data_IF_251376874202
#
_entry.id   IF_251376874202
#
_cell.length_a   1.000
_cell.length_b   1.000
_cell.length_c   1.000
_cell.angle_alpha   90.00
_cell.angle_beta   90.00
_cell.angle_gamma   90.00
#
_symmetry.space_group_name_H-M   'P 1'
#
loop_
_entity.id
_entity.type
_entity.pdbx_description
1 polymer ?
#
# COMPACT_ATOMS: atom_id res chain seq x y z
N UNK A 1 9.91 -6.59 22.12
CA UNK A 1 8.94 -7.14 21.15
C UNK A 1 10.36 -7.46 19.89
N UNK A 2 10.31 -8.74 19.36
CA UNK A 2 11.00 -8.94 17.97
C UNK A 2 10.07 -8.52 16.57
N UNK A 3 11.00 -7.90 15.38
CA UNK A 3 9.85 -7.92 14.77
C UNK A 3 8.88 -8.46 13.95
N UNK A 4 9.27 -9.93 14.47
CA UNK A 4 8.14 -10.79 13.90
C UNK A 4 7.08 -11.06 14.55
N UNK A 5 7.14 -10.59 15.91
CA UNK A 5 5.97 -11.05 17.13
C UNK A 5 5.12 -9.31 16.88
N UNK A 6 5.85 -8.44 16.13
CA UNK A 6 5.53 -7.35 16.36
C UNK A 6 4.62 -7.14 14.84
N UNK A 7 5.13 -7.63 14.01
CA UNK A 7 4.44 -8.03 12.79
C UNK A 7 3.32 -9.09 13.13
N UNK A 8 2.84 -10.07 13.67
CA UNK A 8 2.11 -10.92 14.08
C UNK A 8 1.08 -10.24 14.80
N UNK A 9 1.28 -9.67 16.17
CA UNK A 9 0.58 -8.76 16.86
C UNK A 9 -0.14 -8.11 15.98
N UNK A 10 0.32 -6.92 15.10
CA UNK A 10 -0.31 -5.41 14.84
C UNK A 10 -1.22 -6.15 13.54
N UNK A 11 -0.54 -7.38 12.48
CA UNK A 11 -1.45 -7.92 11.32
C UNK A 11 -2.78 -8.73 12.47
N UNK A 12 -2.93 -9.36 13.38
CA UNK A 12 -3.78 -9.78 13.98
C UNK A 12 -4.99 -8.88 14.21
N UNK A 13 -4.29 -7.56 15.12
CA UNK A 13 -5.36 -6.75 15.85
C UNK A 13 -5.51 -6.17 14.25
N UNK A 14 -5.18 -5.53 13.13
CA UNK A 14 -5.54 -5.17 12.05
C UNK A 14 -6.94 -5.89 11.59
N UNK A 15 -6.40 -6.91 11.66
CA UNK A 15 -7.62 -8.24 10.63
C UNK A 15 -8.96 -8.54 11.93
N UNK A 16 -8.55 -8.70 12.75
CA UNK A 16 -10.03 -8.27 14.01
C UNK A 16 -10.29 -6.66 14.38
N UNK A 17 -9.71 -6.11 14.06
CA UNK A 17 -10.30 -4.61 13.96
C UNK A 17 -11.37 -4.50 12.85
N UNK A 18 -10.70 -5.24 11.35
CA UNK A 18 -11.06 -5.11 9.96
C UNK A 18 -12.75 -6.41 9.36
N UNK A 19 -12.67 -7.56 10.63
CA UNK A 19 -13.51 -8.56 10.60
C UNK A 19 -14.68 -7.24 11.45
N UNK A 20 -14.60 -6.99 12.25
CA UNK A 20 -15.65 -6.43 13.15
C UNK A 20 -16.63 -4.89 12.12
N UNK A 21 -15.24 -4.27 11.78
CA UNK A 21 -15.82 -3.69 10.75
C UNK A 21 -17.05 -3.98 9.99
N UNK A 22 -16.62 -5.07 9.45
CA UNK A 22 -17.11 -5.50 8.27
C UNK A 22 -18.61 -6.14 8.52
N UNK A 23 -18.13 -6.74 9.88
CA UNK A 23 -19.72 -7.12 10.29
C UNK A 23 -20.79 -6.46 10.79
N UNK A 24 -20.30 -5.42 11.27
CA UNK A 24 -21.48 -3.86 11.59
C UNK A 24 -21.54 -3.08 10.14
N UNK A 25 -21.09 -3.45 9.60
CA UNK A 25 -21.35 -2.53 8.42
C UNK A 25 -21.46 -3.20 6.79
N UNK A 26 -21.89 -4.19 6.60
CA UNK A 26 -22.13 -5.29 5.51
C UNK A 26 -23.41 -5.85 6.43
N UNK A 27 -24.31 -4.89 6.33
CA UNK A 27 -25.82 -4.87 6.75
C UNK A 27 -26.39 -6.69 5.62
N UNK A 28 -26.46 -6.97 4.55
CA UNK A 28 -26.74 -8.06 3.85
C UNK A 28 -25.35 -8.70 2.97
N UNK A 29 -25.28 -9.67 4.50
CA UNK A 29 -24.02 -10.76 3.82
C UNK A 29 -24.26 -12.04 2.33
N UNK A 30 -25.30 -12.01 2.21
CA UNK A 30 -26.19 -12.55 0.77
C UNK A 30 -26.21 -12.01 -0.39
N UNK A 31 -25.61 -10.38 -0.76
CA UNK A 31 -25.75 -10.31 -1.16
C UNK A 31 -24.29 -10.32 -2.10
N UNK A 32 -24.40 -11.24 -3.12
CA UNK A 32 -23.24 -11.70 -4.26
C UNK A 32 -21.83 -10.83 -4.21
N UNK A 33 -22.05 -8.95 -3.88
CA UNK A 33 -21.00 -7.98 -4.14
C UNK A 33 -20.25 -7.92 -2.75
N UNK A 34 -21.37 -7.94 -1.84
CA UNK A 34 -21.05 -7.35 -0.17
C UNK A 34 -20.02 -8.90 -0.09
N UNK A 35 -19.85 -10.38 -0.34
CA UNK A 35 -19.47 -11.43 -0.28
C UNK A 35 -18.34 -11.66 -1.19
N UNK A 36 -18.28 -11.05 -1.92
CA UNK A 36 -17.07 -10.86 -3.00
C UNK A 36 -15.56 -9.79 -2.63
N UNK A 37 -16.62 -8.60 -2.12
CA UNK A 37 -15.89 -7.39 -0.94
C UNK A 37 -15.29 -8.15 0.11
N UNK A 38 -15.90 -8.97 0.97
CA UNK A 38 -15.74 -9.58 2.33
C UNK A 38 -14.35 -10.57 1.81
N UNK A 39 -14.76 -11.01 0.94
CA UNK A 39 -13.64 -12.86 0.33
C UNK A 39 -12.51 -11.78 0.15
N UNK A 40 -12.52 -10.95 -0.69
CA UNK A 40 -10.81 -10.43 -1.74
C UNK A 40 -10.07 -9.40 -0.56
N UNK A 41 -10.89 -8.75 0.73
CA UNK A 41 -10.29 -8.21 2.17
C UNK A 41 -9.77 -9.34 3.02
N UNK A 42 -10.64 -10.30 3.22
CA UNK A 42 -10.29 -11.43 4.14
C UNK A 42 -9.35 -12.41 3.65
N UNK A 43 -8.66 -12.19 2.41
CA UNK A 43 -8.25 -13.14 1.44
C UNK A 43 -6.60 -13.14 2.20
N UNK A 44 -6.57 -13.09 3.19
CA UNK A 44 -4.85 -12.80 3.73
C UNK A 44 -4.35 -11.79 3.54
N UNK A 45 -2.73 -11.84 3.38
CA UNK A 45 -1.66 -10.83 3.11
C UNK A 45 -0.91 -10.59 4.39
N UNK A 46 -0.09 -9.93 3.78
CA UNK A 46 1.15 -9.38 5.03
C UNK A 46 0.92 -8.09 5.20
N UNK A 47 -0.31 -7.12 5.17
CA UNK A 47 -0.78 -6.04 5.58
C UNK A 47 -0.01 -4.71 5.73
N UNK A 48 1.26 -5.12 5.35
CA UNK A 48 2.43 -4.13 4.87
C UNK A 48 1.66 -2.83 5.27
N UNK A 49 1.03 -2.08 4.52
CA UNK A 49 0.60 -0.80 4.33
C UNK A 49 -0.35 -0.57 5.73
N UNK A 50 -1.15 -1.30 6.04
CA UNK A 50 -1.49 -0.99 7.46
C UNK A 50 -0.93 -1.05 8.64
N UNK A 51 0.54 -2.15 8.44
CA UNK A 51 1.34 -2.40 9.54
C UNK A 51 2.40 -0.55 9.54
N UNK A 52 2.44 0.02 8.34
CA UNK A 52 2.97 1.01 8.43
C UNK A 52 2.66 2.18 9.19
N UNK A 53 0.91 2.63 8.61
CA UNK A 53 0.00 3.18 9.29
C UNK A 53 0.08 3.36 10.88
N UNK A 54 0.13 1.83 11.08
CA UNK A 54 -0.17 1.55 12.70
C UNK A 54 1.32 2.41 12.93
N UNK A 55 2.78 1.60 12.75
CA UNK A 55 3.70 1.97 13.35
C UNK A 55 4.27 3.50 13.54
N UNK A 56 3.79 4.40 12.63
CA UNK A 56 3.65 5.57 12.85
C UNK A 56 3.39 6.43 13.17
N UNK A 57 1.70 5.32 13.76
CA UNK A 57 0.53 6.24 14.45
C UNK A 57 1.19 5.68 16.01
N UNK A 58 1.81 4.89 16.39
CA UNK A 58 1.92 4.27 17.74
C UNK A 58 2.67 4.96 18.38
N UNK A 59 3.73 5.62 17.53
CA UNK A 59 4.50 6.82 18.15
C UNK A 59 4.19 8.22 18.39
N UNK A 60 2.86 8.68 17.91
CA UNK A 60 2.10 9.78 17.86
C UNK A 60 0.84 8.93 18.87
N UNK A 61 0.69 10.21 19.86
CA UNK A 61 -0.23 10.10 20.17
C UNK A 61 -2.22 10.04 20.02
N UNK A 62 -1.89 9.62 19.00
CA UNK A 62 -3.09 9.05 18.08
C UNK A 62 -4.45 8.53 18.86
N UNK A 63 -5.32 8.13 18.71
CA UNK A 63 -6.47 7.68 19.00
C UNK A 63 -6.92 6.35 18.34
N UNK A 64 -6.23 5.00 18.91
CA UNK A 64 -6.82 3.67 18.20
C UNK A 64 -7.31 4.03 17.01
N UNK A 65 -8.59 4.07 17.41
CA UNK A 65 -9.83 4.34 16.58
C UNK A 65 -9.46 4.95 14.99
N UNK A 66 -8.96 6.57 15.43
CA UNK A 66 -8.95 6.78 14.07
C UNK A 66 -7.88 6.87 13.05
N UNK A 67 -6.36 6.32 13.83
CA UNK A 67 -5.42 5.50 12.15
C UNK A 67 -5.96 3.93 12.39
N UNK A 68 -6.76 3.52 12.83
CA UNK A 68 -7.35 2.08 12.27
C UNK A 68 -8.27 2.43 10.72
N UNK A 69 -9.35 3.57 11.37
CA UNK A 69 -10.20 3.46 9.93
C UNK A 69 -9.09 4.58 9.06
N UNK A 70 -8.18 5.16 9.01
CA UNK A 70 -6.80 5.64 7.97
C UNK A 70 -6.19 4.08 7.37
N UNK A 71 -6.38 2.84 8.23
CA UNK A 71 -5.48 1.88 7.88
C UNK A 71 -6.46 0.88 7.02
N UNK A 72 -7.51 0.74 7.55
CA UNK A 72 -8.80 0.23 6.85
C UNK A 72 -8.96 0.84 5.40
N UNK A 73 -8.98 2.43 5.22
CA UNK A 73 -9.00 2.58 3.64
C UNK A 73 -8.07 2.91 2.62
N UNK A 74 -6.47 3.08 3.44
CA UNK A 74 -5.72 2.50 2.50
C UNK A 74 -5.70 1.61 1.98
N UNK A 75 -6.15 -0.24 2.85
CA UNK A 75 -6.15 -1.32 2.81
C UNK A 75 -7.14 -2.06 1.77
N UNK A 76 -8.36 -0.95 1.49
CA UNK A 76 -9.38 -0.53 0.92
C UNK A 76 -8.93 -0.28 -0.58
N UNK A 77 -7.98 0.38 -0.32
CA UNK A 77 -6.96 1.09 -1.60
C UNK A 77 -6.22 0.14 -2.37
N UNK A 78 -5.66 -0.84 -1.71
CA UNK A 78 -5.10 -1.86 -2.06
C UNK A 78 -5.56 -3.20 -2.54
N UNK A 79 -6.57 -3.13 -2.12
CA UNK A 79 -7.87 -4.59 -2.23
C UNK A 79 -8.04 -4.08 -3.50
N UNK A 80 -9.17 -2.98 -3.58
CA UNK A 80 -9.95 -2.77 -5.16
C UNK A 80 -8.58 -3.18 -6.13
N UNK A 81 -7.24 -2.40 -6.09
CA UNK A 81 -6.35 -2.60 -6.96
C UNK A 81 -5.37 -3.57 -7.28
N UNK A 82 -5.84 -4.59 -6.32
CA UNK A 82 -5.65 -5.99 -6.47
C UNK A 82 -6.66 -6.91 -7.29
N UNK A 83 -7.45 -6.43 -6.93
CA UNK A 83 -8.98 -7.15 -7.46
C UNK A 83 -8.88 -6.78 -9.32
N UNK A 84 -8.67 -5.56 -9.46
CA UNK A 84 -8.84 -4.83 -10.80
C UNK A 84 -7.48 -5.47 -11.44
N UNK A 85 -6.37 -5.52 -11.02
CA UNK A 85 -5.28 -6.04 -11.65
C UNK A 85 -5.28 -7.31 -11.82
N UNK A 86 -5.84 -8.21 -11.05
CA UNK A 86 -5.83 -9.59 -11.21
C UNK A 86 -6.68 -10.19 -12.56
N UNK A 87 -7.53 -9.31 -12.94
CA UNK A 87 -8.57 -8.85 -14.32
C UNK A 87 -7.65 -8.41 -15.13
N UNK A 88 -6.77 -7.51 -14.98
CA UNK A 88 -6.34 -6.85 -16.44
C UNK A 88 -4.95 -8.32 -16.52
N UNK A 89 -4.48 -8.49 -15.93
CA UNK A 89 -3.16 -9.45 -15.72
C UNK A 89 -3.32 -10.62 -16.23
N UNK A 90 -5.07 -11.16 -16.00
CA UNK A 90 -5.56 -12.39 -15.90
C UNK A 90 -5.44 -13.83 -15.53
N UNK A 91 -5.01 -13.41 -13.97
CA UNK A 91 -4.29 -14.12 -12.81
C UNK A 91 -5.78 -14.87 -12.33
N UNK A 92 -5.29 -16.19 -12.65
CA UNK A 92 -6.49 -17.39 -12.04
C UNK A 92 -6.23 -16.95 -10.23
N UNK A 93 -5.52 -17.19 -9.89
CA UNK A 93 -4.86 -17.06 -8.28
C UNK A 93 -4.09 -15.96 -7.25
N UNK A 94 -4.11 -15.69 -6.67
CA UNK A 94 -3.86 -14.59 -5.54
C UNK A 94 -3.73 -15.38 -4.23
N UNK A 95 -2.35 -14.85 -3.83
CA UNK A 95 -1.58 -15.63 -2.60
C UNK A 95 -2.65 -17.62 -2.60
N UNK A 96 -2.44 -17.84 -3.32
CA UNK A 96 -2.93 -19.70 -3.56
C UNK A 96 -4.24 -19.72 -3.66
N UNK A 97 -5.16 -18.64 -3.43
CA UNK A 97 -6.42 -18.81 -3.74
C UNK A 97 -7.27 -18.30 -4.94
N UNK A 98 -8.18 -18.62 -5.32
CA UNK A 98 -8.83 -18.00 -6.67
C UNK A 98 -8.91 -16.42 -6.19
N UNK A 99 -8.49 -15.86 -7.73
CA UNK A 99 -8.54 -14.71 -8.30
C UNK A 99 -10.33 -14.41 -7.65
N UNK A 100 -10.45 -13.13 -7.40
CA UNK A 100 -11.74 -12.92 -7.27
C UNK A 100 -13.16 -13.18 -8.08
N UNK A 101 -12.14 -12.57 -9.44
CA UNK A 101 -13.41 -12.61 -11.07
C UNK A 101 -13.26 -14.20 -11.43
N UNK A 102 -12.29 -14.92 -10.74
CA UNK A 102 -12.59 -16.76 -10.68
C UNK A 102 -13.51 -17.32 -10.01
N UNK A 103 -13.69 -16.70 -8.42
CA UNK A 103 -14.17 -17.22 -7.16
C UNK A 103 -15.56 -16.99 -7.91
N UNK A 104 -15.80 -15.47 -7.84
CA UNK A 104 -17.55 -15.32 -8.74
C UNK A 104 -17.44 -15.40 -9.97
N UNK A 105 -17.37 -13.87 -10.69
CA UNK A 105 -17.55 -13.28 -12.24
C UNK A 105 -16.73 -12.24 -12.03
N UNK A 106 -16.36 -11.68 -13.76
CA UNK A 106 -15.61 -10.33 -14.04
C UNK A 106 -17.02 -9.16 -13.50
N UNK A 107 -17.85 -9.33 -13.85
CA UNK A 107 -18.63 -8.09 -13.64
C UNK A 107 -18.74 -7.88 -11.59
N UNK A 108 -18.89 -8.71 -11.29
CA UNK A 108 -18.83 -9.10 -9.74
C UNK A 108 -17.61 -8.29 -9.30
N UNK A 109 -16.57 -8.98 -9.54
CA UNK A 109 -15.39 -8.45 -9.20
C UNK A 109 -14.89 -6.75 -9.25
N UNK A 110 -15.38 -6.75 -10.51
CA UNK A 110 -15.22 -5.15 -11.15
C UNK A 110 -16.06 -4.32 -9.77
N UNK A 111 -16.86 -4.48 -9.60
CA UNK A 111 -17.91 -4.02 -8.53
C UNK A 111 -17.59 -3.58 -7.46
N UNK A 112 -17.08 -5.00 -6.81
CA UNK A 112 -16.30 -5.49 -5.80
C UNK A 112 -15.43 -4.11 -5.10
N UNK A 113 -14.08 -4.31 -6.30
CA UNK A 113 -13.47 -3.31 -6.65
C UNK A 113 -13.64 -1.51 -6.69
N UNK A 114 -14.52 -1.76 -7.16
CA UNK A 114 -15.19 -0.12 -7.40
C UNK A 114 -15.88 0.00 -6.10
N UNK A 115 -16.72 -0.57 -5.70
CA UNK A 115 -17.11 -0.38 -3.73
C UNK A 115 -16.23 -0.36 -2.79
N UNK A 116 -14.78 -1.15 -3.28
CA UNK A 116 -14.40 -0.50 -1.79
C UNK A 116 -13.51 0.67 -2.12
N UNK A 117 -13.18 0.76 -3.39
CA UNK A 117 -12.15 2.27 -3.46
C UNK A 117 -13.34 3.56 -3.16
N UNK A 118 -14.79 3.13 -3.27
CA UNK A 118 -15.50 4.18 -2.72
C UNK A 118 -15.35 4.59 -1.67
N UNK A 119 -15.71 3.11 -0.53
CA UNK A 119 -15.83 3.34 0.76
C UNK A 119 -14.69 3.32 0.87
N UNK A 120 -13.34 3.05 0.62
CA UNK A 120 -11.82 3.89 1.53
C UNK A 120 -12.16 5.91 1.77
N UNK A 121 -12.91 6.24 0.54
CA UNK A 121 -13.14 7.85 0.93
C UNK A 121 -14.33 8.00 1.48
N UNK A 122 -15.19 7.24 1.78
CA UNK A 122 -16.49 7.31 2.41
C UNK A 122 -15.84 7.25 4.28
N UNK A 123 -15.15 5.94 4.37
CA UNK A 123 -14.45 5.71 5.63
C UNK A 123 -13.46 7.41 5.99
N UNK A 124 -12.36 7.58 5.46
CA UNK A 124 -11.71 8.98 5.93
C UNK A 124 -12.28 10.15 5.67
N UNK A 125 -13.94 10.49 5.60
CA UNK A 125 -14.45 11.84 5.36
C UNK A 125 -15.56 11.44 6.69
N UNK A 126 -15.70 10.71 7.40
CA UNK A 126 -16.51 10.19 8.05
C UNK A 126 -16.04 10.67 9.66
N UNK A 127 -16.56 11.47 10.58
CA UNK A 127 -16.08 12.00 11.48
C UNK A 127 -15.71 11.16 12.70
N UNK A 128 -16.29 9.95 12.48
CA UNK A 128 -15.38 8.32 13.34
C UNK A 128 -13.72 8.66 12.99
N UNK A 129 -13.48 8.75 11.63
CA UNK A 129 -12.00 8.95 11.31
C UNK A 129 -11.00 10.29 11.87
N UNK A 130 -11.80 11.09 12.31
CA UNK A 130 -11.14 12.53 13.01
C UNK A 130 -12.26 13.37 13.13
N UNK A 131 -12.26 14.19 14.30
CA UNK A 131 -12.91 15.28 14.23
C UNK A 131 -13.46 16.35 13.43
N UNK A 132 -12.05 16.72 13.57
CA UNK A 132 -11.71 18.03 12.29
C UNK A 132 -11.80 17.93 11.13
N UNK A 133 -12.74 18.84 10.28
CA UNK A 133 -12.95 18.19 8.62
C UNK A 133 -11.81 18.77 8.17
N UNK A 134 -10.80 19.85 8.42
CA UNK A 134 -9.54 20.24 7.55
C UNK A 134 -8.78 18.72 7.37
N UNK A 135 -8.60 17.94 8.63
CA UNK A 135 -7.88 16.46 8.51
C UNK A 135 -8.63 15.35 7.41
N UNK A 136 -9.89 15.49 7.36
CA UNK A 136 -10.56 14.23 6.52
C UNK A 136 -10.08 14.87 5.48
N UNK A 137 -10.27 15.97 5.06
CA UNK A 137 -10.62 16.46 3.41
C UNK A 137 -9.09 16.47 3.04
N UNK A 138 -7.94 16.82 4.05
CA UNK A 138 -6.66 16.66 3.71
C UNK A 138 -6.49 15.09 2.85
N UNK A 139 -6.58 14.10 3.95
CA UNK A 139 -6.98 12.65 3.96
C UNK A 139 -7.43 12.21 2.94
N UNK A 140 -8.65 12.76 2.39
CA UNK A 140 -9.37 12.16 1.48
C UNK A 140 -8.88 12.60 0.19
N UNK A 141 -8.47 13.74 0.07
CA UNK A 141 -7.63 15.01 -1.58
C UNK A 141 -6.62 14.18 -1.15
N UNK A 142 -5.43 13.76 -0.40
CA UNK A 142 -4.37 12.90 -0.56
C UNK A 142 -4.17 11.23 -1.13
N UNK A 143 -5.48 10.80 -0.18
CA UNK A 143 -5.46 9.28 -0.91
C UNK A 143 -6.00 9.15 -2.42
N UNK A 144 -6.85 10.22 -2.59
CA UNK A 144 -7.52 10.42 -4.28
C UNK A 144 -6.38 10.72 -5.02
N UNK A 145 -5.27 11.95 -4.70
CA UNK A 145 -4.74 11.74 -5.84
C UNK A 145 -3.21 10.71 -5.82
N UNK A 146 -3.19 9.60 -4.71
CA UNK A 146 -2.17 8.75 -4.15
C UNK A 146 -2.84 7.51 -5.38
N UNK A 147 -4.38 7.86 -5.36
CA UNK A 147 -4.64 6.12 -6.17
C UNK A 147 -5.16 6.53 -7.06
N UNK A 148 -5.65 7.78 -7.85
CA UNK A 148 -6.03 8.39 -8.90
C UNK A 148 -5.06 8.52 -9.82
N UNK A 149 -5.93 9.34 -11.43
CA UNK A 149 -4.97 9.07 -12.62
C UNK A 149 -3.94 10.20 -12.00
N UNK A 150 -3.35 10.51 -11.22
CA UNK A 150 -1.93 10.90 -10.52
C UNK A 150 -1.15 9.87 -10.05
N UNK A 151 -1.65 9.02 -9.52
CA UNK A 151 -0.74 8.37 -8.53
C UNK A 151 -1.23 6.32 -9.48
N UNK A 152 -1.77 5.56 -8.37
CA UNK A 152 -1.41 4.31 -8.59
C UNK A 152 -2.42 4.06 -10.11
N UNK A 153 -3.30 4.16 -10.24
CA UNK A 153 -4.33 4.20 -11.48
C UNK A 153 -3.32 4.66 -12.59
N UNK A 154 -2.76 5.63 -12.88
CA UNK A 154 -1.72 6.08 -13.56
C UNK A 154 -0.54 5.64 -13.56
N UNK A 155 0.14 4.72 -12.71
CA UNK A 155 1.29 4.04 -12.61
C UNK A 155 0.82 2.49 -13.42
N UNK A 156 -0.31 2.36 -12.97
CA UNK A 156 -0.67 0.72 -13.58
C UNK A 156 -1.04 0.64 -15.01
N UNK A 157 -1.73 2.13 -15.52
CA UNK A 157 -1.89 2.04 -17.16
C UNK A 157 -0.33 2.17 -17.87
N UNK A 158 0.61 2.68 -17.33
CA UNK A 158 1.84 2.56 -17.61
C UNK A 158 2.83 1.52 -17.73
N UNK A 159 2.33 0.69 -17.06
CA UNK A 159 2.33 -0.66 -16.61
C UNK A 159 2.35 -1.37 -17.80
N UNK A 160 1.09 -1.54 -18.05
CA UNK A 160 -0.16 -2.19 -19.40
C UNK A 160 0.58 -1.49 -20.32
N UNK A 161 1.02 -0.58 -20.47
CA UNK A 161 1.54 0.08 -21.79
C UNK A 161 3.14 -0.57 -21.83
N UNK A 162 3.57 -0.82 -21.15
CA UNK A 162 5.21 -1.68 -21.27
C UNK A 162 5.29 -3.20 -21.53
N UNK A 163 4.04 -3.56 -21.25
CA UNK A 163 3.73 -4.69 -21.25
C UNK A 163 3.51 -5.38 -22.80
N UNK A 164 2.48 -4.57 -23.21
CA UNK A 164 1.47 -4.53 -24.67
C UNK A 164 1.79 -4.02 -25.40
N UNK A 165 2.48 -3.00 -25.46
CA UNK A 165 2.48 -1.76 -26.58
C UNK A 165 3.79 -0.99 -26.79
N UNK A 166 4.64 -0.89 -25.74
CA UNK A 166 5.75 -0.05 -25.95
C UNK A 166 6.89 -0.78 -25.12
N UNK A 167 8.01 -1.29 -25.81
CA UNK A 167 8.70 -1.76 -25.58
C UNK A 167 10.09 -0.95 -24.98
N UNK A 168 10.05 0.42 -25.17
CA UNK A 168 11.13 0.82 -24.66
C UNK A 168 10.92 1.68 -24.08
N UNK A 169 10.42 1.54 -22.77
CA UNK A 169 10.51 1.55 -21.95
C UNK A 169 12.28 1.89 -21.51
N UNK A 170 12.53 3.26 -20.73
CA UNK A 170 13.76 3.09 -19.99
C UNK A 170 14.01 3.28 -18.79
N UNK A 171 15.14 2.78 -18.17
CA UNK A 171 14.95 2.91 -16.82
C UNK A 171 14.59 3.86 -15.58
N UNK A 172 14.28 5.00 -16.22
CA UNK A 172 13.63 6.67 -15.76
C UNK A 172 12.35 6.51 -15.77
N UNK A 173 11.88 5.92 -16.82
CA UNK A 173 10.27 5.09 -17.12
C UNK A 173 9.94 4.10 -15.60
N UNK A 174 10.74 3.10 -15.49
CA UNK A 174 10.35 2.28 -14.79
C UNK A 174 10.47 2.13 -13.47
N UNK A 175 11.29 3.04 -13.36
CA UNK A 175 11.19 4.19 -12.05
C UNK A 175 10.34 4.34 -11.52
N UNK A 176 9.82 5.92 -12.13
CA UNK A 176 8.66 6.62 -12.68
C UNK A 176 7.31 5.89 -12.04
N UNK A 177 7.31 4.44 -12.99
CA UNK A 177 5.80 3.77 -12.63
C UNK A 177 5.85 3.11 -11.69
N UNK A 178 7.17 2.76 -10.87
CA UNK A 178 7.21 2.34 -9.67
C UNK A 178 6.75 3.57 -8.46
N UNK A 179 7.34 4.61 -8.40
CA UNK A 179 7.03 5.31 -7.96
C UNK A 179 5.27 5.91 -7.72
N UNK A 180 4.65 5.70 -9.10
CA UNK A 180 3.02 6.12 -9.02
C UNK A 180 2.61 4.58 -8.64
N UNK A 181 3.05 3.55 -9.27
CA UNK A 181 2.24 2.47 -8.62
C UNK A 181 1.67 2.02 -7.38
N UNK A 182 3.08 2.01 -6.74
CA UNK A 182 3.50 1.63 -5.72
C UNK A 182 4.21 2.33 -4.67
N UNK A 183 4.71 3.33 -5.08
CA UNK A 183 5.30 3.90 -3.89
C UNK A 183 4.15 5.52 -3.29
N UNK A 184 3.71 5.36 -4.26
CA UNK A 184 2.43 6.91 -3.76
C UNK A 184 1.47 6.29 -2.36
N UNK A 185 1.12 5.31 -2.35
CA UNK A 185 0.07 4.66 -1.73
C UNK A 185 1.07 4.49 0.33
N UNK A 186 2.42 4.17 -0.20
CA UNK A 186 3.46 4.52 1.07
C UNK A 186 3.86 5.33 1.61
N UNK A 187 3.86 6.33 0.60
CA UNK A 187 3.84 7.96 0.83
C UNK A 187 2.47 8.09 1.78
N UNK A 188 1.51 8.10 1.25
CA UNK A 188 0.28 8.18 1.86
C UNK A 188 0.15 7.21 3.35
N UNK A 189 0.82 5.87 3.84
CA UNK A 189 0.86 5.67 5.08
C UNK A 189 1.31 6.20 5.74
N UNK A 190 2.77 7.13 5.22
CA UNK A 190 3.67 7.45 6.53
C UNK A 190 3.22 8.81 6.89
N UNK A 191 2.26 9.84 5.96
CA UNK A 191 2.20 11.14 6.17
C UNK A 191 0.43 11.13 6.96
N UNK A 192 -0.42 10.31 6.85
CA UNK A 192 -1.88 10.12 7.47
C UNK A 192 -1.66 10.25 8.85
N UNK A 193 -0.66 9.35 9.57
CA UNK A 193 -0.96 9.06 10.88
C UNK A 193 -0.30 10.95 11.44
N UNK A 194 0.68 11.33 10.74
CA UNK A 194 1.41 12.84 11.62
C UNK A 194 -0.34 14.08 11.30
N UNK A 195 -0.83 13.49 9.87
CA UNK A 195 -2.00 14.75 9.31
C UNK A 195 -2.77 14.13 10.69
N UNK A 196 -3.35 12.90 11.15
CA UNK A 196 -4.25 13.05 12.60
C UNK A 196 -3.46 13.01 13.79
N UNK A 197 -2.17 13.35 13.88
CA UNK A 197 -1.48 14.01 15.06
C UNK A 197 -2.43 15.45 15.10
N UNK A 198 -1.36 16.27 14.27
CA UNK A 198 -1.33 17.54 14.10
C UNK A 198 -1.45 18.12 12.84
N UNK A 199 -2.99 18.28 12.52
CA UNK A 199 -3.04 19.41 11.05
C UNK A 199 -2.26 20.60 10.88
N UNK A 200 -1.94 20.98 11.97
CA UNK A 200 -0.53 22.15 11.38
C UNK A 200 0.71 21.48 11.04
N UNK A 201 0.97 20.09 10.85
CA UNK A 201 1.93 19.82 10.33
C UNK A 201 1.84 19.90 8.54
N UNK A 202 0.63 20.20 7.83
CA UNK A 202 0.29 20.77 6.81
C UNK A 202 0.90 22.05 6.50
N UNK A 203 1.34 22.63 7.65
CA UNK A 203 1.88 24.08 7.47
C UNK A 203 3.87 24.09 7.59
N UNK A 204 4.01 22.96 7.79
CA UNK A 204 5.65 22.60 7.87
C UNK A 204 6.03 21.72 6.71
N UNK A 205 6.79 22.10 6.25
CA UNK A 205 7.69 21.85 4.98
C UNK A 205 8.19 20.77 4.87
N UNK A 206 9.29 20.67 6.18
CA UNK A 206 10.28 20.09 6.44
C UNK A 206 9.70 18.72 7.03
N UNK A 207 9.24 18.40 8.07
CA UNK A 207 8.83 17.22 8.78
C UNK A 207 8.03 16.56 7.45
N UNK A 208 7.09 17.37 6.47
CA UNK A 208 6.53 16.67 5.26
C UNK A 208 7.40 15.97 4.29
N UNK A 209 8.53 16.66 3.85
CA UNK A 209 9.34 16.19 2.94
C UNK A 209 10.16 14.97 3.52
N UNK A 210 10.10 14.80 4.89
CA UNK A 210 11.05 13.75 5.72
C UNK A 210 9.86 12.44 5.28
N UNK A 211 8.44 12.32 5.58
CA UNK A 211 7.87 11.57 5.48
C UNK A 211 7.82 11.00 4.27
N UNK A 212 7.68 11.84 3.18
CA UNK A 212 7.93 11.88 1.67
C UNK A 212 8.56 11.26 1.45
N UNK A 213 10.39 11.42 1.41
CA UNK A 213 11.34 10.80 1.15
C UNK A 213 11.32 9.08 2.06
N UNK A 214 10.56 9.23 3.04
CA UNK A 214 10.99 7.53 4.09
C UNK A 214 9.85 6.90 3.34
N UNK A 215 8.48 7.30 2.83
CA UNK A 215 7.44 6.88 2.41
C UNK A 215 7.62 6.35 1.09
N UNK A 216 8.39 6.86 0.25
CA UNK A 216 8.75 6.93 -1.16
C UNK A 216 10.02 5.99 -1.25
N UNK A 217 10.99 6.16 -0.61
CA UNK A 217 12.15 5.04 -0.61
C UNK A 217 11.12 3.65 -0.17
N UNK A 218 10.60 3.82 0.94
CA UNK A 218 9.90 2.11 1.33
C UNK A 218 9.07 1.44 0.09
N UNK A 219 8.45 2.60 -0.35
CA UNK A 219 7.74 1.85 -1.50
C UNK A 219 8.18 1.47 -2.97
N UNK A 220 9.76 2.18 -3.07
CA UNK A 220 10.64 1.55 -4.06
C UNK A 220 11.18 0.62 -3.76
N UNK A 221 11.55 0.34 -2.85
CA UNK A 221 12.24 -0.57 -2.05
C UNK A 221 11.69 -1.73 -2.40
N UNK A 222 10.32 -1.86 -1.75
CA UNK A 222 9.45 -2.83 -1.91
C UNK A 222 9.15 -3.19 -3.07
N UNK A 223 8.80 -2.38 -4.38
CA UNK A 223 8.50 -2.94 -4.93
C UNK A 223 9.85 -3.84 -5.99
N UNK A 224 11.38 -3.05 -6.05
CA UNK A 224 12.22 -3.50 -6.24
C UNK A 224 12.66 -4.97 -5.69
N UNK A 225 12.10 -4.94 -4.91
CA UNK A 225 12.34 -6.51 -3.77
C UNK A 225 11.42 -7.57 -4.07
N UNK A 226 10.27 -7.25 -4.30
CA UNK A 226 9.28 -7.82 -5.24
C UNK A 226 9.77 -8.51 -6.84
N UNK A 227 10.29 -7.55 -7.61
CA UNK A 227 10.61 -7.79 -8.67
C UNK A 227 12.25 -8.44 -8.62
N UNK A 228 12.63 -8.80 -7.56
CA UNK A 228 13.69 -9.50 -7.32
C UNK A 228 13.01 -10.98 -7.11
N UNK A 229 12.36 -10.87 -6.49
CA UNK A 229 12.02 -12.01 -5.82
C UNK A 229 11.06 -13.18 -7.37
N UNK A 230 10.43 -12.09 -7.61
CA UNK A 230 9.56 -13.23 -8.98
C UNK A 230 10.37 -13.41 -9.93
N UNK A 231 11.98 -12.49 -9.76
CA UNK A 231 12.87 -12.93 -10.79
C UNK A 231 13.71 -14.44 -10.46
N UNK A 232 13.51 -14.65 -9.14
CA UNK A 232 14.13 -16.00 -9.28
C UNK A 232 13.64 -16.91 -9.02
N UNK A 233 12.08 -16.77 -9.07
CA UNK A 233 11.18 -18.03 -8.74
C UNK A 233 10.44 -17.89 -9.84
N UNK A 234 10.89 -17.23 -11.60
CA UNK A 234 10.28 -17.66 -12.55
C UNK A 234 11.38 -18.00 -13.54
N UNK A 235 11.89 -19.37 -14.24
CA UNK A 235 12.81 -19.49 -14.68
C UNK A 235 13.32 -18.76 -16.27
N UNK A 236 13.00 -17.51 -16.33
CA UNK A 236 13.53 -16.31 -17.36
C UNK A 236 12.86 -15.77 -18.10
N UNK A 237 11.54 -15.58 -17.82
CA UNK A 237 10.36 -14.22 -18.45
C UNK A 237 10.46 -13.34 -17.64
N UNK A 238 11.17 -12.53 -17.71
CA UNK A 238 11.04 -10.91 -17.65
C UNK A 238 10.16 -9.91 -18.01
N UNK A 239 9.10 -9.43 -17.24
CA UNK A 239 8.00 -8.86 -17.54
C UNK A 239 9.09 -7.42 -17.47
N UNK A 240 8.68 -6.51 -18.85
CA UNK A 240 9.38 -5.94 -19.39
C UNK A 240 8.93 -4.51 -18.52
N UNK A 241 7.72 -4.41 -17.70
CA UNK A 241 7.85 -3.58 -16.30
C UNK A 241 8.84 -3.46 -15.04
N UNK A 242 9.48 -4.84 -15.25
CA UNK A 242 10.48 -5.02 -14.16
C UNK A 242 11.68 -4.43 -14.17
N UNK A 243 11.83 -3.61 -12.78
CA UNK A 243 13.44 -3.50 -12.91
C UNK A 243 14.69 -4.08 -12.94
N UNK A 244 14.48 -5.60 -13.40
CA UNK A 244 15.70 -6.53 -13.63
C UNK A 244 15.51 -6.72 -15.00
N UNK A 245 14.82 -6.02 -15.90
CA UNK A 245 15.26 -5.65 -17.43
C UNK A 245 16.34 -4.78 -17.14
N UNK A 246 16.65 -3.94 -16.81
CA UNK A 246 17.85 -2.83 -16.31
C UNK A 246 19.11 -3.28 -15.33
N UNK A 247 18.73 -4.09 -14.39
CA UNK A 247 19.84 -4.12 -13.55
C UNK A 247 19.34 -5.81 -12.91
N UNK A 248 20.96 -5.89 -12.44
CA UNK A 248 21.52 -7.48 -11.94
C UNK A 248 21.26 -7.82 -11.23
N UNK A 249 21.34 -8.56 -10.31
CA UNK A 249 20.53 -9.04 -8.39
C UNK A 249 21.63 -8.37 -7.62
N UNK A 250 22.64 -8.08 -7.80
CA UNK A 250 23.45 -7.33 -6.70
C UNK A 250 23.36 -5.73 -7.16
N UNK A 251 23.18 -4.94 -8.13
CA UNK A 251 22.62 -3.83 -8.77
C UNK A 251 21.27 -3.41 -7.73
N UNK A 252 20.24 -4.42 -7.74
CA UNK A 252 18.70 -3.96 -7.37
C UNK A 252 18.93 -4.12 -5.48
N UNK A 253 20.03 -4.89 -4.82
CA UNK A 253 20.45 -5.00 -3.93
C UNK A 253 20.96 -3.80 -3.52
N UNK A 254 21.98 -3.13 -4.06
CA UNK A 254 22.49 -1.75 -4.07
C UNK A 254 22.00 -0.33 -4.20
N UNK A 255 20.66 -0.94 -4.89
CA UNK A 255 20.00 -0.04 -5.09
C UNK A 255 18.89 0.57 -3.74
N UNK A 256 18.11 -0.73 -3.52
CA UNK A 256 17.72 -0.93 -2.08
C UNK A 256 18.33 -0.25 -0.55
N UNK A 257 19.92 -0.80 -0.77
CA UNK A 257 20.35 -0.58 0.46
C UNK A 257 20.53 1.00 0.21
N UNK A 258 20.46 1.90 -0.85
CA UNK A 258 20.84 3.17 -1.19
C UNK A 258 19.38 3.95 -0.13
N UNK A 259 18.38 3.48 -0.79
CA UNK A 259 17.44 4.02 -0.30
C UNK A 259 16.79 3.81 0.63
N UNK A 260 17.60 2.83 1.72
CA UNK A 260 17.17 2.58 3.01
C UNK A 260 18.53 3.44 3.61
N UNK A 261 19.46 3.73 2.99
CA UNK A 261 20.03 5.09 4.19
C UNK A 261 19.55 6.30 4.15
N UNK A 262 18.57 6.39 2.94
CA UNK A 262 18.24 7.45 2.95
C UNK A 262 16.95 8.23 3.66
N UNK A 263 16.11 7.02 3.02
CA UNK A 263 14.76 6.92 4.27
C UNK A 263 15.33 6.97 5.99
N UNK A 264 16.01 5.98 6.09
CA UNK A 264 16.52 5.45 8.22
C UNK A 264 17.38 7.22 7.77
N UNK A 265 17.78 8.17 6.98
CA UNK A 265 18.39 9.40 7.76
C UNK A 265 17.13 10.35 7.74
N UNK A 266 16.29 9.97 7.25
CA UNK A 266 14.93 11.00 7.07
C UNK A 266 14.19 10.77 8.53
N UNK A 267 14.25 9.46 8.73
CA UNK A 267 13.48 9.44 10.39
C UNK A 267 13.98 10.01 11.39
N UNK A 268 15.04 10.15 11.77
CA UNK A 268 16.37 10.97 12.45
C UNK A 268 15.29 12.29 12.69
N UNK A 269 14.79 13.00 11.67
CA UNK A 269 14.17 14.23 11.86
C UNK A 269 12.55 14.41 12.16
N UNK A 270 12.15 13.21 12.68
CA UNK A 270 10.54 13.02 12.93
C UNK A 270 10.51 12.91 14.48
N UNK A 271 11.36 13.03 15.34
CA UNK A 271 11.38 12.98 16.45
C UNK A 271 10.64 11.65 17.32
N UNK A 272 10.76 10.43 16.66
CA UNK A 272 9.73 9.24 16.72
C UNK A 272 10.91 8.42 17.26
N UNK A 273 10.18 7.12 18.04
CA UNK A 273 11.25 5.68 17.68
C UNK A 273 10.60 5.51 17.12
N UNK A 274 11.79 5.06 16.16
CA UNK A 274 12.04 4.09 14.43
C UNK A 274 12.65 3.15 14.31
N UNK A 275 13.05 2.57 15.56
CA UNK A 275 13.24 0.87 15.52
C UNK A 275 12.35 0.09 14.73
N UNK A 276 11.52 -0.07 14.80
CA UNK A 276 10.37 -1.04 14.44
C UNK A 276 10.46 -0.45 13.01
N UNK A 277 9.97 0.71 12.62
CA UNK A 277 10.43 1.05 11.34
C UNK A 277 11.98 0.58 10.55
N UNK A 278 12.79 1.10 11.13
CA UNK A 278 14.49 0.54 11.08
C UNK A 278 14.15 -1.00 10.38
N UNK A 279 13.85 -1.87 11.47
CA UNK A 279 13.69 -3.79 10.86
C UNK A 279 12.58 -3.67 9.57
N UNK A 280 11.09 -3.14 9.91
CA UNK A 280 10.47 -3.38 8.94
C UNK A 280 11.66 -2.96 7.48
N UNK A 281 11.92 -1.99 7.20
CA UNK A 281 12.79 -1.61 5.56
C UNK A 281 13.85 -2.61 5.92
N UNK A 282 14.64 -3.17 6.92
CA UNK A 282 15.52 -4.28 6.85
C UNK A 282 15.08 -5.58 6.43
N UNK A 283 13.59 -5.81 6.52
CA UNK A 283 12.87 -7.48 6.46
C UNK A 283 12.77 -7.05 5.41
N UNK A 284 12.41 -6.15 4.74
CA UNK A 284 11.71 -6.00 3.61
C UNK A 284 12.78 -6.23 2.16
N UNK A 285 14.01 -5.56 2.94
CA UNK A 285 15.23 -6.01 1.38
C UNK A 285 15.61 -7.22 1.83
N UNK A 286 15.59 -7.89 3.08
CA UNK A 286 16.20 -9.57 3.22
C UNK A 286 15.07 -10.91 2.87
N UNK A 287 13.97 -10.33 2.62
CA UNK A 287 12.84 -11.22 2.29
C UNK A 287 13.25 -12.11 1.65
N UNK A 288 13.45 -13.36 2.21
CA UNK A 288 13.00 -14.67 0.77
C UNK A 288 11.19 -14.91 0.72
N UNK A 289 11.09 -15.13 -0.17
CA UNK A 289 10.14 -15.99 -0.41
C UNK A 289 9.42 -16.62 0.30
#
# INVERSE_FOLDING_TARGET
MNLEEYIKENTATFDAFLQDFLSINLTNHSAKLLEAMNYSLLNGGKRIRPLLVMAFAQNLDIKKEYYMNVALAVEFVHTYSLIHDDIMDDDDFRRGQLATHKKFDIPTAMLAGNSLLTWAFQILSDESTHPNTEVRNYLTGFLSSSSGHTGLAYGQSLDLEYQFGNKNADYKKILKMHDLKTARLFKFCTRAPFVLCNPKILLNNKKTEHLDIFGTNFGLIFQATDDLLDYRDLDKSVDLGNIMSYKNNDEVVNYCKKLAKEALASLKNLEIDSQVLTELIQFIIIRKS
#
